data_IF_363782673742
#
_entry.id   IF_363782673742
#
_cell.length_a   1.000
_cell.length_b   1.000
_cell.length_c   1.000
_cell.angle_alpha   90.00
_cell.angle_beta   90.00
_cell.angle_gamma   90.00
#
_symmetry.space_group_name_H-M   'P 1'
#
loop_
_entity.id
_entity.type
_entity.pdbx_description
1 polymer ?
#
# COMPACT_ATOMS: atom_id res chain seq x y z
N UNK A 1 16.32 14.40 -19.20
CA UNK A 1 15.29 13.42 -18.77
C UNK A 1 15.09 13.68 -17.69
N UNK A 2 14.08 13.16 -16.49
CA UNK A 2 13.93 13.22 -15.04
C UNK A 2 12.95 11.93 -15.13
N UNK A 3 13.01 11.43 -13.58
CA UNK A 3 12.23 10.14 -13.84
C UNK A 3 11.92 10.21 -12.00
N UNK A 4 10.16 9.69 -12.61
CA UNK A 4 9.94 9.59 -10.99
C UNK A 4 9.08 8.56 -10.81
N UNK A 5 8.88 8.47 -9.53
CA UNK A 5 7.83 6.61 -8.89
C UNK A 5 6.75 7.01 -8.71
N UNK A 6 5.84 5.90 -9.41
CA UNK A 6 4.28 6.46 -9.26
C UNK A 6 4.07 6.14 -8.06
N UNK A 7 2.89 7.15 -7.79
CA UNK A 7 1.80 7.40 -6.76
C UNK A 7 1.02 6.37 -7.15
N UNK A 8 0.76 5.16 -5.73
CA UNK A 8 -0.32 3.87 -5.91
C UNK A 8 -0.81 3.94 -4.66
N UNK A 9 -0.44 4.89 -3.47
CA UNK A 9 -1.26 5.13 -2.49
C UNK A 9 -0.81 6.52 -1.66
N UNK A 10 -2.41 7.14 -0.99
CA UNK A 10 -1.99 8.47 -0.17
C UNK A 10 -1.55 8.33 1.20
N UNK A 11 -1.43 7.52 1.55
CA UNK A 11 -0.80 6.79 3.29
C UNK A 11 0.08 8.21 3.21
N UNK A 12 1.28 8.75 2.50
CA UNK A 12 2.39 8.96 3.29
C UNK A 12 1.85 10.38 2.69
N UNK A 13 1.05 10.83 2.11
CA UNK A 13 0.50 12.51 1.65
C UNK A 13 0.78 13.47 2.76
N UNK A 14 0.44 13.13 4.25
CA UNK A 14 0.51 13.91 5.49
C UNK A 14 2.02 13.94 5.81
N UNK A 15 2.69 13.17 5.57
CA UNK A 15 4.33 13.99 5.52
C UNK A 15 5.09 14.42 5.02
N UNK A 16 4.46 14.52 3.43
CA UNK A 16 5.16 15.43 2.89
C UNK A 16 5.47 16.48 2.91
N UNK A 17 6.98 17.27 2.33
CA UNK A 17 7.15 18.42 3.30
C UNK A 17 6.79 19.77 2.35
N UNK A 18 5.88 19.18 0.95
CA UNK A 18 5.63 20.19 0.19
C UNK A 18 3.42 20.37 0.31
N UNK A 19 3.23 19.30 0.91
CA UNK A 19 1.66 19.11 1.61
C UNK A 19 1.69 20.02 2.51
N UNK A 20 2.43 20.81 3.13
CA UNK A 20 1.77 21.33 4.60
C UNK A 20 2.33 22.13 5.82
N UNK A 21 2.74 23.09 4.50
CA UNK A 21 4.00 24.14 5.13
C UNK A 21 3.77 25.66 5.56
N UNK A 22 2.42 25.42 5.60
CA UNK A 22 2.08 27.06 6.15
C UNK A 22 0.95 26.94 7.64
N UNK A 23 1.41 27.88 8.53
CA UNK A 23 0.57 27.91 9.60
C UNK A 23 -0.02 27.11 10.53
N UNK A 24 0.45 25.87 10.52
CA UNK A 24 -0.05 24.70 11.67
C UNK A 24 -1.27 24.23 11.21
N UNK A 25 -1.91 24.98 9.93
CA UNK A 25 -3.31 24.07 9.95
C UNK A 25 -4.25 25.11 9.86
N UNK A 26 -4.17 27.11 9.13
CA UNK A 26 -4.80 27.55 9.14
C UNK A 26 -5.01 27.91 8.03
N UNK A 27 -6.33 27.86 7.23
CA UNK A 27 -6.64 28.33 6.08
C UNK A 27 -6.12 30.07 4.81
N UNK A 28 -5.45 30.17 4.45
CA UNK A 28 -5.28 31.71 3.72
C UNK A 28 -5.60 31.54 2.46
N UNK A 29 -6.94 32.32 2.13
CA UNK A 29 -7.73 32.49 0.58
C UNK A 29 -6.71 33.28 -0.19
N UNK A 30 -5.21 33.56 -0.14
CA UNK A 30 -4.44 34.37 -1.29
C UNK A 30 -3.41 33.41 -1.35
N UNK A 31 -3.12 31.96 -0.91
CA UNK A 31 -2.15 30.89 -1.13
C UNK A 31 -2.24 29.74 -1.00
N UNK A 32 -1.94 28.89 -2.27
CA UNK A 32 -2.35 27.48 -2.84
C UNK A 32 -1.80 26.70 -2.33
N UNK A 33 -1.64 26.31 -0.64
CA UNK A 33 -0.70 25.64 0.10
C UNK A 33 -1.12 24.80 1.01
N UNK A 34 -2.80 24.28 0.47
CA UNK A 34 -3.03 23.02 1.40
C UNK A 34 -3.48 21.78 0.36
N UNK A 35 -3.00 20.52 0.82
CA UNK A 35 -3.35 19.25 0.72
C UNK A 35 -3.47 18.60 2.16
N UNK A 36 -4.80 18.50 2.58
CA UNK A 36 -5.19 17.97 4.13
C UNK A 36 -4.11 17.12 4.74
N UNK A 37 -3.91 17.21 5.97
CA UNK A 37 -3.25 16.09 7.11
C UNK A 37 -4.22 15.14 7.47
N UNK A 38 -5.05 14.98 6.22
CA UNK A 38 -5.77 13.45 6.02
C UNK A 38 -6.34 13.25 5.08
N UNK A 39 -6.74 12.44 4.41
CA UNK A 39 -8.09 12.20 3.35
C UNK A 39 -8.57 10.63 3.84
N UNK A 40 -9.47 11.15 5.08
CA UNK A 40 -10.31 10.21 5.59
C UNK A 40 -11.28 10.46 6.33
N UNK A 41 -12.56 9.68 5.16
CA UNK A 41 -13.78 9.98 6.15
C UNK A 41 -14.47 11.09 4.82
N UNK A 42 -16.16 11.43 4.72
CA UNK A 42 -16.96 12.28 4.30
C UNK A 42 -16.55 13.58 4.57
N UNK A 43 -16.79 14.67 3.89
CA UNK A 43 -16.83 16.05 3.56
C UNK A 43 -17.24 16.82 4.82
N UNK A 44 -18.38 15.78 5.84
CA UNK A 44 -18.85 16.25 7.06
C UNK A 44 -18.18 16.28 8.03
N UNK A 45 -16.68 15.30 8.23
CA UNK A 45 -16.24 15.19 9.51
C UNK A 45 -14.54 16.28 8.93
N UNK A 46 -14.63 16.90 8.14
CA UNK A 46 -13.75 17.81 8.57
C UNK A 46 -13.78 18.83 8.69
N UNK A 47 -12.85 19.87 9.78
CA UNK A 47 -13.32 20.80 10.53
C UNK A 47 -12.86 22.31 9.93
N UNK A 48 -12.66 21.86 8.51
CA UNK A 48 -12.66 23.23 7.47
C UNK A 48 -13.17 22.57 6.23
N UNK A 49 -14.59 22.13 5.96
CA UNK A 49 -15.55 21.89 4.95
C UNK A 49 -14.49 22.73 3.73
N UNK A 50 -14.01 24.04 3.17
CA UNK A 50 -13.14 24.33 2.13
C UNK A 50 -11.66 23.99 1.69
N UNK A 51 -11.33 23.11 2.41
CA UNK A 51 -10.14 22.98 2.43
C UNK A 51 -9.35 21.47 2.38
N UNK A 52 -10.02 20.17 2.14
CA UNK A 52 -9.36 19.18 1.76
C UNK A 52 -9.51 18.63 0.78
N UNK A 53 -8.73 17.40 0.21
CA UNK A 53 -9.06 16.36 -0.49
C UNK A 53 -9.00 17.12 -1.95
N UNK A 54 -9.06 18.04 -2.25
CA UNK A 54 -9.22 18.95 -3.60
C UNK A 54 -8.17 18.26 -4.77
N UNK A 55 -9.29 17.96 -6.20
CA UNK A 55 -8.11 17.61 -7.15
C UNK A 55 -7.43 18.93 -7.58
N UNK A 56 -7.79 20.01 -7.61
CA UNK A 56 -6.27 20.91 -7.83
C UNK A 56 -5.82 21.16 -6.89
N UNK A 57 -5.37 20.99 -5.71
CA UNK A 57 -4.29 20.59 -5.16
C UNK A 57 -3.52 19.35 -5.02
N UNK A 58 -4.11 18.54 -5.29
CA UNK A 58 -3.61 16.92 -4.96
C UNK A 58 -2.61 17.31 -6.48
N UNK A 59 -3.51 17.55 -7.83
CA UNK A 59 -2.86 17.77 -8.74
C UNK A 59 -1.39 18.60 -8.81
N UNK A 60 -1.61 20.08 -8.37
CA UNK A 60 -0.64 20.79 -8.37
C UNK A 60 0.89 20.37 -7.41
N UNK A 61 0.87 20.15 -6.18
CA UNK A 61 1.34 19.11 -5.48
C UNK A 61 1.91 17.73 -6.12
N UNK A 62 1.30 17.26 -6.34
CA UNK A 62 2.27 15.57 -6.98
C UNK A 62 2.65 16.22 -8.30
N UNK A 63 2.87 17.21 -8.94
CA UNK A 63 3.54 17.66 -10.34
C UNK A 63 4.68 17.97 -9.38
N UNK A 64 4.38 19.19 -8.98
CA UNK A 64 5.67 19.34 -7.77
C UNK A 64 7.03 18.83 -7.25
N UNK A 65 5.71 17.79 -6.80
CA UNK A 65 6.62 16.44 -6.21
C UNK A 65 7.53 15.85 -7.26
N UNK A 66 6.93 15.04 -8.11
CA UNK A 66 6.99 14.25 -9.26
C UNK A 66 8.45 14.90 -10.07
N UNK A 67 7.87 16.08 -10.29
CA UNK A 67 9.01 16.97 -11.42
C UNK A 67 9.77 18.10 -11.12
N UNK A 68 9.41 18.49 -10.04
CA UNK A 68 10.27 19.40 -9.35
C UNK A 68 9.54 21.12 -9.90
N UNK A 69 8.58 21.08 -10.85
CA UNK A 69 8.00 21.92 -11.38
C UNK A 69 6.63 22.41 -10.78
N UNK A 70 6.21 23.62 -10.07
CA UNK A 70 4.92 23.83 -9.89
C UNK A 70 4.26 24.85 -11.21
N UNK A 71 2.88 24.23 -11.60
CA UNK A 71 2.57 25.43 -12.58
C UNK A 71 2.18 26.83 -11.69
N UNK A 72 2.69 27.72 -12.82
CA UNK A 72 2.03 29.11 -12.06
C UNK A 72 1.12 29.28 -11.83
N UNK A 73 0.41 30.13 -10.54
CA UNK A 73 -0.55 30.16 -10.10
C UNK A 73 -1.59 31.29 -11.07
N UNK A 74 -0.97 32.03 -12.17
CA UNK A 74 -2.17 33.05 -13.41
C UNK A 74 -2.56 31.52 -14.34
N UNK A 75 -2.08 30.50 -14.26
CA UNK A 75 -2.39 29.32 -15.48
C UNK A 75 -3.15 28.73 -14.87
N UNK A 76 -3.57 28.41 -13.18
CA UNK A 76 -4.47 27.98 -12.43
C UNK A 76 -5.67 28.54 -11.42
N UNK A 77 -6.10 29.82 -11.48
CA UNK A 77 -6.80 30.81 -11.31
C UNK A 77 -8.28 30.17 -11.46
N UNK A 78 -9.02 30.00 -10.41
CA UNK A 78 -10.10 29.47 -10.50
C UNK A 78 -10.57 27.87 -10.34
N UNK A 79 -11.86 27.66 -11.35
CA UNK A 79 -11.85 26.03 -10.93
C UNK A 79 -11.52 25.27 -12.19
N UNK A 80 -11.44 24.09 -11.52
CA UNK A 80 -10.39 23.19 -12.46
C UNK A 80 -10.64 23.02 -14.02
N UNK A 81 -11.50 23.28 -14.94
CA UNK A 81 -12.39 23.15 -16.12
C UNK A 81 -11.19 25.07 -16.68
N UNK A 82 -11.44 25.94 -15.49
CA UNK A 82 -10.99 27.10 -16.03
C UNK A 82 -9.21 26.99 -16.31
N UNK A 83 -8.56 26.24 -15.39
CA UNK A 83 -7.09 26.20 -16.18
C UNK A 83 -6.43 26.26 -17.78
N UNK A 84 -5.47 27.15 -17.44
CA UNK A 84 -4.89 27.03 -19.55
C UNK A 84 -4.17 25.57 -19.51
N UNK A 85 -4.21 25.05 -20.65
CA UNK A 85 -3.30 23.85 -21.04
C UNK A 85 -2.33 24.34 -22.05
N UNK A 86 -1.50 23.23 -22.08
CA UNK A 86 -0.65 23.46 -23.15
C UNK A 86 -0.26 22.80 -24.33
N UNK A 87 -1.49 21.25 -24.22
CA UNK A 87 -1.47 20.63 -25.40
C UNK A 87 -2.66 19.84 -25.26
N UNK A 88 -3.27 18.55 -26.27
CA UNK A 88 -3.94 17.53 -26.44
C UNK A 88 -3.34 16.46 -26.42
N UNK A 89 -2.19 16.14 -26.07
CA UNK A 89 -1.22 15.48 -26.36
C UNK A 89 -1.16 14.78 -24.91
N UNK A 90 -1.03 13.99 -24.34
CA UNK A 90 -1.03 13.08 -22.84
C UNK A 90 0.55 12.76 -22.89
N UNK A 91 1.12 13.42 -21.78
CA UNK A 91 2.47 13.37 -21.44
C UNK A 91 2.71 12.86 -19.87
N UNK A 92 3.48 11.82 -19.46
CA UNK A 92 3.53 11.56 -18.33
C UNK A 92 4.28 12.70 -17.52
N UNK A 93 3.91 13.05 -16.46
CA UNK A 93 4.44 14.41 -15.12
C UNK A 93 3.55 15.21 -15.79
N UNK A 94 2.75 15.25 -16.67
CA UNK A 94 1.40 16.14 -16.95
C UNK A 94 0.47 16.27 -16.00
N UNK A 95 -0.60 17.70 -15.90
CA UNK A 95 -1.75 17.29 -15.35
C UNK A 95 -2.89 17.10 -16.28
N UNK A 96 -3.60 16.45 -16.33
CA UNK A 96 -5.01 16.57 -17.39
C UNK A 96 -5.59 17.07 -16.64
N UNK A 97 -6.28 18.26 -17.54
CA UNK A 97 -7.73 19.31 -17.13
C UNK A 97 -9.03 18.18 -17.43
N UNK A 98 -10.12 18.18 -16.73
CA UNK A 98 -11.33 17.96 -17.47
C UNK A 98 -12.41 19.14 -17.10
N UNK A 99 -13.09 19.01 -18.15
CA UNK A 99 -14.45 19.84 -18.42
C UNK A 99 -15.83 18.99 -18.00
N UNK A 100 -16.59 19.96 -17.24
CA UNK A 100 -18.14 19.19 -17.09
C UNK A 100 -18.99 20.78 -16.99
N UNK A 101 -20.34 20.15 -16.78
CA UNK A 101 -21.38 21.53 -16.11
C UNK A 101 -21.08 22.04 -15.17
N UNK A 102 -19.73 21.18 -13.85
CA UNK A 102 -20.06 21.53 -13.21
C UNK A 102 -18.72 22.48 -12.92
N UNK A 103 -16.95 22.26 -12.03
CA UNK A 103 -16.08 22.69 -11.72
C UNK A 103 -14.86 22.12 -12.62
N UNK A 104 -14.94 21.20 -13.29
CA UNK A 104 -14.43 20.61 -13.59
C UNK A 104 -13.39 19.33 -12.71
N UNK A 105 -12.51 18.93 -13.27
CA UNK A 105 -11.24 18.12 -12.48
C UNK A 105 -10.22 18.04 -13.04
N UNK A 106 -9.20 17.61 -12.21
CA UNK A 106 -7.41 17.81 -12.42
C UNK A 106 -7.38 16.48 -12.13
N UNK A 107 -5.98 15.78 -12.22
CA UNK A 107 -5.83 14.55 -12.66
C UNK A 107 -4.11 14.38 -12.74
N UNK A 108 -2.89 13.76 -12.32
CA UNK A 108 -1.77 13.68 -12.59
C UNK A 108 -1.17 12.40 -13.20
N UNK A 109 -1.12 12.49 -14.45
CA UNK A 109 -0.08 11.21 -15.57
C UNK A 109 0.64 10.59 -14.70
N UNK A 110 0.54 9.45 -14.31
CA UNK A 110 1.52 8.61 -13.78
C UNK A 110 2.25 7.57 -14.52
N UNK A 111 1.10 7.63 -15.79
CA UNK A 111 2.05 6.88 -16.69
C UNK A 111 1.44 6.59 -18.06
N UNK A 112 1.64 6.51 -19.17
CA UNK A 112 1.59 6.05 -20.72
C UNK A 112 1.44 4.73 -20.86
N UNK A 113 1.18 3.55 -21.25
CA UNK A 113 1.05 2.18 -21.07
C UNK A 113 -0.21 1.66 -22.31
N UNK A 114 0.56 1.20 -23.53
CA UNK A 114 -0.59 0.55 -24.55
C UNK A 114 -1.32 1.27 -24.48
N UNK A 115 -0.86 2.76 -25.09
CA UNK A 115 -2.11 3.59 -25.18
C UNK A 115 -3.00 3.80 -24.68
N UNK A 116 -3.12 3.85 -22.90
CA UNK A 116 -3.51 3.95 -22.01
C UNK A 116 -2.73 5.26 -21.22
N UNK A 117 -3.64 6.29 -20.94
CA UNK A 117 -3.19 7.21 -19.57
C UNK A 117 -4.15 6.42 -18.40
N UNK A 118 -2.98 6.19 -17.29
CA UNK A 118 -3.03 6.25 -16.14
C UNK A 118 -3.02 7.47 -15.02
N UNK A 119 -3.86 7.80 -14.19
CA UNK A 119 -3.87 8.94 -13.04
C UNK A 119 -3.71 8.41 -11.67
N UNK A 120 -3.10 9.85 -11.42
CA UNK A 120 -3.23 9.55 -9.73
C UNK A 120 -4.62 10.80 -9.63
N UNK A 121 -5.49 10.40 -8.70
CA UNK A 121 -6.49 11.88 -8.59
C UNK A 121 -6.86 11.99 -7.05
N UNK A 122 -7.62 12.52 -6.95
CA UNK A 122 -8.15 13.30 -5.77
C UNK A 122 -9.40 13.59 -5.66
N UNK A 123 -10.69 13.58 -5.04
CA UNK A 123 -11.82 14.15 -4.86
C UNK A 123 -12.35 15.10 -6.07
N UNK A 124 -13.02 14.06 -6.97
CA UNK A 124 -14.10 14.89 -8.04
C UNK A 124 -15.64 15.07 -7.26
N UNK A 125 -15.95 14.34 -5.99
CA UNK A 125 -17.57 13.85 -5.73
C UNK A 125 -17.86 14.16 -4.30
N UNK A 126 -18.73 15.43 -3.97
CA UNK A 126 -19.24 15.76 -2.50
C UNK A 126 -20.09 14.23 -2.06
N UNK A 127 -20.19 13.31 -2.27
CA UNK A 127 -21.08 12.19 -1.99
C UNK A 127 -20.70 10.64 -1.87
N UNK A 128 -20.23 10.65 -0.93
CA UNK A 128 -19.25 8.96 -0.76
C UNK A 128 -17.90 8.86 -0.50
N UNK A 129 -17.71 8.05 -0.23
CA UNK A 129 -15.91 7.56 0.07
C UNK A 129 -15.53 7.83 -0.98
N UNK A 130 -15.91 8.24 -2.30
CA UNK A 130 -14.89 8.49 -3.59
C UNK A 130 -13.84 9.96 -2.87
N UNK A 131 -14.36 10.58 -2.12
CA UNK A 131 -13.40 11.94 -1.89
C UNK A 131 -11.90 11.63 -1.45
N UNK A 132 -11.58 10.19 -1.63
CA UNK A 132 -10.14 9.63 -1.78
C UNK A 132 -9.57 9.57 -2.83
N UNK A 133 -8.00 9.46 -2.10
CA UNK A 133 -6.87 9.49 -3.67
C UNK A 133 -7.04 8.28 -4.24
N UNK A 134 -6.82 8.02 -5.51
CA UNK A 134 -7.44 6.89 -6.18
C UNK A 134 -6.16 6.78 -6.91
N UNK A 135 -5.71 5.62 -7.35
CA UNK A 135 -4.76 5.61 -8.54
C UNK A 135 -5.28 4.37 -9.57
N UNK A 136 -4.86 4.54 -10.64
CA UNK A 136 -4.83 3.32 -11.71
C UNK A 136 -6.67 3.49 -12.74
N UNK A 137 -6.93 4.49 -12.55
CA UNK A 137 -7.90 4.99 -13.64
C UNK A 137 -7.13 5.62 -14.63
N UNK A 138 -8.10 5.05 -15.57
CA UNK A 138 -7.52 5.58 -17.20
C UNK A 138 -8.24 7.16 -16.85
N UNK A 139 -7.39 7.97 -17.58
CA UNK A 139 -8.65 9.42 -18.46
C UNK A 139 -9.91 9.19 -19.07
N UNK A 140 -9.45 7.56 -19.72
CA UNK A 140 -11.01 7.20 -20.83
C UNK A 140 -12.12 6.63 -19.66
N UNK A 141 -11.88 6.40 -19.10
CA UNK A 141 -12.92 5.32 -17.76
C UNK A 141 -13.13 7.12 -16.87
N UNK A 142 -12.52 7.71 -16.34
CA UNK A 142 -12.72 9.36 -15.75
C UNK A 142 -14.17 9.73 -17.07
N UNK A 143 -13.67 10.01 -17.78
CA UNK A 143 -14.28 10.63 -18.96
C UNK A 143 -15.76 9.76 -19.03
N UNK A 144 -15.72 8.69 -18.97
CA UNK A 144 -16.58 7.70 -19.06
C UNK A 144 -17.50 7.76 -17.85
N UNK A 145 -17.07 7.59 -16.35
CA UNK A 145 -17.75 7.29 -15.17
C UNK A 145 -18.70 8.73 -14.68
N UNK A 146 -17.37 9.93 -15.16
CA UNK A 146 -17.97 11.02 -14.42
C UNK A 146 -18.52 11.82 -16.03
N UNK A 147 -19.11 11.81 -17.14
CA UNK A 147 -19.46 12.14 -18.54
C UNK A 147 -18.56 13.55 -18.32
N UNK A 148 -17.45 13.66 -18.56
CA UNK A 148 -16.19 14.60 -18.62
C UNK A 148 -15.80 14.77 -20.03
N UNK A 149 -15.31 15.73 -20.46
CA UNK A 149 -14.12 15.78 -21.44
C UNK A 149 -12.80 16.36 -21.27
N UNK A 150 -11.68 16.04 -21.79
CA UNK A 150 -10.52 16.40 -22.14
C UNK A 150 -10.57 17.69 -22.63
N UNK A 151 -10.24 18.70 -21.61
CA UNK A 151 -9.49 20.17 -22.12
C UNK A 151 -8.70 19.73 -22.96
N UNK A 152 -7.67 19.19 -22.07
CA UNK A 152 -5.75 19.10 -22.88
C UNK A 152 -5.25 18.89 -21.52
N UNK A 153 -4.00 19.37 -21.11
CA UNK A 153 -2.76 18.59 -20.31
C UNK A 153 -2.09 19.85 -20.12
N UNK A 154 -1.58 19.96 -18.96
CA UNK A 154 -0.57 21.06 -18.61
C UNK A 154 1.04 19.99 -17.86
N UNK A 155 1.65 21.03 -18.76
CA UNK A 155 2.96 19.70 -18.93
C UNK A 155 3.87 20.50 -17.84
N UNK A 156 4.86 19.49 -17.12
CA UNK A 156 5.78 19.64 -16.64
C UNK A 156 7.44 20.82 -17.41
N UNK A 157 7.67 21.21 -16.51
CA UNK A 157 9.25 21.93 -16.93
C UNK A 157 10.18 20.56 -17.17
N UNK A 158 10.45 20.19 -18.35
CA UNK A 158 10.78 19.10 -19.39
C UNK A 158 10.09 17.91 -19.50
N UNK A 159 11.02 16.90 -20.19
CA UNK A 159 10.81 15.68 -20.25
C UNK A 159 10.62 14.44 -19.16
N UNK A 160 9.87 13.58 -18.70
CA UNK A 160 9.78 12.78 -17.25
C UNK A 160 9.10 11.67 -18.12
N UNK A 161 9.95 10.48 -17.33
CA UNK A 161 9.18 9.00 -17.44
C UNK A 161 9.11 8.68 -16.04
N UNK A 162 8.12 7.79 -15.55
CA UNK A 162 7.68 7.16 -14.37
C UNK A 162 7.93 5.69 -14.44
N UNK A 163 8.47 5.04 -12.78
CA UNK A 163 8.51 3.92 -12.47
C UNK A 163 7.76 3.16 -11.74
N UNK A 164 7.44 2.07 -12.14
CA UNK A 164 6.86 1.19 -10.73
C UNK A 164 7.70 0.29 -10.27
N UNK A 165 7.48 0.83 -8.34
CA UNK A 165 8.34 0.48 -7.62
C UNK A 165 7.55 -0.78 -7.28
N UNK A 166 8.12 -1.63 -8.03
CA UNK A 166 7.75 -3.42 -7.16
C UNK A 166 8.29 -3.38 -6.11
N UNK A 167 8.05 -3.05 -4.96
CA UNK A 167 8.71 -2.89 -3.40
C UNK A 167 9.15 -4.49 -3.18
N UNK A 168 8.47 -5.53 -3.76
CA UNK A 168 8.94 -6.95 -3.52
C UNK A 168 9.81 -7.12 -4.85
N UNK A 169 10.43 -8.15 -4.04
CA UNK A 169 11.85 -8.96 -4.88
C UNK A 169 10.56 -10.17 -5.40
N UNK A 170 10.46 -10.89 -6.02
CA UNK A 170 9.69 -12.21 -6.34
C UNK A 170 10.30 -13.32 -6.00
N UNK A 171 9.53 -13.89 -5.27
CA UNK A 171 10.25 -14.79 -3.93
C UNK A 171 9.17 -16.20 -4.22
N UNK A 172 9.89 -17.07 -4.64
CA UNK A 172 10.00 -18.49 -5.09
C UNK A 172 8.86 -18.94 -3.82
N UNK A 173 7.72 -19.66 -4.41
CA UNK A 173 6.76 -20.62 -3.07
C UNK A 173 5.68 -21.43 -4.22
N UNK A 174 6.03 -22.45 -3.91
CA UNK A 174 5.05 -23.04 -4.66
C UNK A 174 3.66 -23.43 -3.91
N UNK A 175 2.41 -23.19 -4.63
CA UNK A 175 1.41 -23.74 -4.28
C UNK A 175 -0.21 -23.73 -5.13
N UNK A 176 -1.08 -23.26 -4.76
CA UNK A 176 -2.33 -23.88 -5.31
C UNK A 176 -2.90 -22.49 -4.51
N UNK A 177 -3.79 -21.54 -5.61
CA UNK A 177 -4.75 -20.77 -5.35
C UNK A 177 -5.76 -20.58 -5.90
N UNK A 178 -6.79 -20.68 -4.86
CA UNK A 178 -8.40 -20.49 -5.30
C UNK A 178 -9.01 -19.60 -4.75
N UNK A 179 -9.89 -18.95 -5.77
CA UNK A 179 -11.14 -18.03 -5.68
C UNK A 179 -11.72 -18.53 -4.49
N UNK A 180 -11.93 -17.55 -4.07
CA UNK A 180 -13.02 -17.03 -2.93
C UNK A 180 -14.20 -16.89 -2.72
N UNK A 181 -14.52 -15.24 -3.71
CA UNK A 181 -14.99 -14.87 -3.66
C UNK A 181 -16.22 -15.27 -4.87
N UNK A 182 -17.25 -15.27 -4.67
CA UNK A 182 -18.76 -15.73 -5.69
C UNK A 182 -18.52 -15.00 -7.42
N UNK A 183 -17.82 -14.33 -7.39
CA UNK A 183 -18.03 -13.54 -8.30
C UNK A 183 -16.39 -14.21 -9.22
N UNK A 184 -15.38 -14.95 -8.53
CA UNK A 184 -14.01 -15.47 -9.25
C UNK A 184 -13.44 -14.35 -8.84
N UNK A 185 -11.99 -14.32 -9.50
CA UNK A 185 -10.71 -13.48 -8.84
C UNK A 185 -10.05 -12.83 -10.39
N UNK A 186 -9.74 -11.73 -10.49
CA UNK A 186 -9.02 -11.75 -11.74
C UNK A 186 -7.58 -11.65 -11.64
N UNK A 187 -7.20 -12.46 -12.97
CA UNK A 187 -6.01 -12.60 -13.23
C UNK A 187 -5.23 -11.47 -14.37
N UNK A 188 -4.25 -10.99 -13.99
CA UNK A 188 -3.48 -9.87 -14.29
C UNK A 188 -2.10 -9.64 -14.47
N UNK A 189 -1.93 -9.51 -15.94
CA UNK A 189 -0.90 -9.13 -16.47
C UNK A 189 1.13 -8.88 -15.46
N UNK A 190 0.34 -8.20 -14.70
CA UNK A 190 1.38 -7.56 -13.03
C UNK A 190 0.70 -7.71 -12.02
N UNK A 191 1.78 -7.55 -10.90
CA UNK A 191 1.21 -7.87 -9.57
C UNK A 191 0.43 -6.26 -8.90
N UNK A 192 -0.41 -5.65 -10.04
CA UNK A 192 -0.82 -4.80 -9.70
C UNK A 192 -2.53 -4.37 -10.29
N UNK A 193 -3.37 -3.98 -9.13
CA UNK A 193 -3.98 -3.62 -9.00
C UNK A 193 -4.59 -2.70 -10.69
N UNK A 194 -3.90 -2.29 -10.64
CA UNK A 194 -4.27 -1.40 -12.19
C UNK A 194 -3.37 -2.03 -13.45
N UNK A 195 -2.42 -3.19 -13.12
CA UNK A 195 -2.16 -3.79 -14.22
C UNK A 195 -3.26 -4.76 -15.39
N UNK A 196 -3.30 -5.00 -16.13
CA UNK A 196 -4.22 -4.91 -17.41
C UNK A 196 -5.08 -6.55 -16.74
N UNK A 197 -6.08 -6.45 -16.90
CA UNK A 197 -6.59 -8.08 -16.78
C UNK A 197 -6.73 -8.61 -18.18
N UNK A 198 -5.68 -10.00 -17.80
CA UNK A 198 -5.49 -11.35 -18.99
C UNK A 198 -6.51 -11.96 -19.15
N UNK A 199 -7.40 -12.75 -17.66
CA UNK A 199 -7.92 -13.76 -17.16
C UNK A 199 -8.75 -13.75 -16.42
N UNK A 200 -9.40 -14.56 -15.57
CA UNK A 200 -10.04 -14.86 -14.58
C UNK A 200 -10.64 -16.14 -13.51
N UNK A 201 -9.95 -16.31 -12.97
CA UNK A 201 -10.40 -17.64 -12.00
C UNK A 201 -11.82 -18.00 -11.53
N UNK A 202 -12.66 -18.48 -11.81
CA UNK A 202 -14.25 -18.93 -11.29
C UNK A 202 -14.16 -19.00 -9.82
N UNK A 203 -15.12 -18.86 -9.80
CA UNK A 203 -15.46 -19.41 -7.86
C UNK A 203 -15.02 -21.04 -7.65
N UNK A 204 -14.15 -21.50 -6.45
CA UNK A 204 -13.74 -22.38 -6.48
C UNK A 204 -12.89 -23.27 -7.22
N UNK A 205 -12.68 -22.78 -8.39
CA UNK A 205 -11.70 -23.13 -9.10
C UNK A 205 -10.25 -22.83 -8.60
N UNK A 206 -9.34 -23.81 -8.44
CA UNK A 206 -7.70 -23.66 -8.05
C UNK A 206 -6.83 -23.78 -9.10
N UNK A 207 -5.88 -22.64 -9.17
CA UNK A 207 -4.60 -22.87 -9.98
C UNK A 207 -3.44 -22.56 -9.62
N UNK A 208 -2.14 -23.64 -9.79
CA UNK A 208 -1.14 -23.67 -9.36
C UNK A 208 -0.24 -21.84 -9.54
N UNK A 209 0.77 -21.64 -8.48
CA UNK A 209 1.26 -20.42 -8.77
C UNK A 209 2.92 -21.21 -7.93
N UNK A 210 3.82 -20.46 -8.64
CA UNK A 210 5.26 -20.52 -8.53
C UNK A 210 5.66 -19.58 -7.64
N UNK A 211 5.66 -18.48 -7.24
CA UNK A 211 6.17 -17.11 -6.72
C UNK A 211 5.02 -16.41 -6.25
N UNK A 212 5.41 -15.49 -5.31
CA UNK A 212 4.65 -14.46 -4.70
C UNK A 212 5.42 -13.13 -4.44
N UNK A 213 4.61 -11.93 -4.74
CA UNK A 213 5.30 -10.67 -4.83
C UNK A 213 4.49 -9.91 -3.92
N UNK A 214 4.86 -8.76 -3.18
CA UNK A 214 4.30 -8.41 -2.02
C UNK A 214 4.18 -6.54 -3.41
N UNK A 215 2.64 -5.97 -3.60
CA UNK A 215 2.94 -4.57 -4.31
C UNK A 215 1.63 -4.00 -3.98
N UNK A 216 1.89 -2.89 -3.68
CA UNK A 216 0.14 -2.45 -3.70
C UNK A 216 -0.21 -2.41 -2.11
N UNK A 217 0.76 -3.13 -0.84
CA UNK A 217 0.02 -3.55 -0.02
C UNK A 217 -0.46 -5.01 -0.22
N UNK A 218 -0.67 -5.48 -1.64
CA UNK A 218 -1.19 -6.82 -1.48
C UNK A 218 -0.32 -8.08 -2.16
N UNK A 219 -0.49 -8.96 -1.37
CA UNK A 219 0.52 -10.50 -1.78
C UNK A 219 -0.33 -11.04 -3.30
N UNK A 220 0.59 -10.80 -3.92
CA UNK A 220 0.46 -11.35 -5.47
C UNK A 220 1.01 -12.60 -5.54
N UNK A 221 0.33 -13.54 -6.08
CA UNK A 221 1.17 -14.75 -6.85
C UNK A 221 0.72 -15.26 -7.85
N UNK A 222 2.07 -15.77 -8.65
CA UNK A 222 2.46 -15.65 -10.38
C UNK A 222 2.04 -17.24 -10.50
N UNK A 223 0.96 -17.25 -11.17
CA UNK A 223 0.87 -18.50 -11.83
C UNK A 223 1.26 -18.38 -13.37
N UNK A 224 1.00 -19.48 -13.92
CA UNK A 224 0.90 -19.77 -15.79
C UNK A 224 0.30 -18.81 -16.13
N UNK A 225 -0.72 -18.34 -16.17
CA UNK A 225 -1.70 -16.86 -16.66
C UNK A 225 -1.43 -15.71 -16.11
N UNK A 226 -0.35 -15.59 -14.99
CA UNK A 226 -0.30 -13.98 -14.87
C UNK A 226 -0.45 -14.04 -13.09
N UNK A 227 -0.97 -12.84 -12.88
CA UNK A 227 -0.78 -12.62 -11.13
C UNK A 227 -2.01 -12.60 -10.72
N UNK A 228 -2.64 -12.89 -9.77
CA UNK A 228 -3.60 -12.66 -8.93
C UNK A 228 -3.64 -12.61 -7.85
N UNK A 229 -4.65 -11.71 -7.03
CA UNK A 229 -4.48 -11.20 -5.15
C UNK A 229 -5.00 -12.33 -4.44
N UNK A 230 -3.76 -12.70 -3.64
CA UNK A 230 -3.99 -13.51 -2.47
C UNK A 230 -4.83 -12.75 -0.98
N UNK A 231 -4.03 -11.57 -0.81
CA UNK A 231 -4.30 -11.28 0.35
C UNK A 231 -3.50 -9.84 0.88
N UNK A 232 -4.35 -9.01 2.08
CA UNK A 232 -3.51 -7.85 1.73
C UNK A 232 -2.44 -8.44 2.95
N UNK A 233 -1.24 -7.57 2.69
CA UNK A 233 0.16 -8.06 3.65
C UNK A 233 0.12 -7.97 4.90
N UNK A 234 -0.92 -6.97 5.67
CA UNK A 234 -1.08 -6.93 7.16
C UNK A 234 -2.27 -8.20 7.26
N UNK A 235 -2.71 -8.91 6.26
CA UNK A 235 -3.14 -9.75 6.69
C UNK A 235 -5.15 -9.30 7.32
N UNK A 236 -4.92 -8.28 6.73
CA UNK A 236 -6.76 -7.77 7.48
C UNK A 236 -7.61 -8.40 6.39
N UNK A 237 -7.24 -8.48 5.07
CA UNK A 237 -8.31 -9.22 4.24
C UNK A 237 -7.85 -10.22 3.34
N UNK A 238 -8.74 -11.14 3.18
CA UNK A 238 -8.57 -12.26 1.56
C UNK A 238 -9.12 -11.95 0.36
N UNK A 239 -8.48 -11.62 -0.41
CA UNK A 239 -9.35 -11.79 -1.75
C UNK A 239 -9.36 -13.14 -2.25
N UNK A 240 -8.17 -14.06 -2.33
CA UNK A 240 -8.32 -15.73 -2.81
C UNK A 240 -7.57 -16.71 -1.17
N UNK A 241 -7.61 -17.92 -1.21
CA UNK A 241 -7.34 -18.95 -0.15
C UNK A 241 -6.33 -19.03 -1.49
N UNK A 242 -5.23 -19.70 -0.15
CA UNK A 242 -3.85 -20.41 -1.28
C UNK A 242 -3.19 -21.07 -0.27
N UNK A 243 -3.25 -22.50 -0.29
CA UNK A 243 -2.50 -23.79 0.14
C UNK A 243 -1.21 -24.41 -0.32
N UNK A 244 -0.25 -24.39 -0.19
CA UNK A 244 1.10 -24.63 -0.29
C UNK A 244 0.71 -26.16 -1.29
N UNK A 245 1.84 -26.85 -2.03
CA UNK A 245 2.00 -27.80 -2.88
C UNK A 245 3.17 -28.23 -3.41
N UNK A 246 3.48 -28.99 -2.41
CA UNK A 246 4.66 -30.37 -2.93
C UNK A 246 6.01 -29.56 -2.04
N UNK A 247 6.75 -30.74 -1.98
CA UNK A 247 8.44 -30.35 -0.83
C UNK A 247 9.17 -29.40 -1.24
N UNK A 248 10.16 -28.46 -0.34
CA UNK A 248 10.55 -27.64 -1.07
C UNK A 248 11.17 -27.82 -1.96
N UNK A 249 12.57 -27.11 -2.85
CA UNK A 249 13.34 -27.59 -3.11
C UNK A 249 14.56 -27.93 -2.47
N UNK A 250 15.12 -29.14 -2.52
CA UNK A 250 15.89 -29.56 -1.38
C UNK A 250 16.59 -28.37 -0.65
N UNK A 251 16.03 -27.56 0.56
CA UNK A 251 17.31 -26.31 1.00
C UNK A 251 18.15 -27.30 0.92
N UNK A 252 19.75 -26.30 0.85
CA UNK A 252 20.90 -26.70 1.75
C UNK A 252 19.99 -25.99 3.24
N UNK A 253 20.23 -26.90 3.81
CA UNK A 253 19.29 -26.94 4.72
C UNK A 253 19.35 -25.77 5.75
N UNK A 254 18.20 -24.49 6.02
CA UNK A 254 18.42 -23.89 7.13
C UNK A 254 19.10 -24.44 8.35
N UNK A 255 19.90 -23.29 9.24
CA UNK A 255 20.36 -23.25 9.94
C UNK A 255 19.00 -23.57 11.15
N UNK A 256 18.15 -24.54 11.51
CA UNK A 256 17.08 -24.57 12.40
C UNK A 256 17.76 -24.39 13.58
N UNK A 257 16.70 -23.03 14.35
CA UNK A 257 16.99 -22.70 15.75
C UNK A 257 16.11 -23.64 16.95
N UNK A 258 15.98 -24.64 15.85
CA UNK A 258 14.52 -26.12 17.21
C UNK A 258 16.23 -26.48 18.36
N UNK A 259 15.74 -26.00 19.10
CA UNK A 259 16.90 -26.98 20.36
C UNK A 259 17.82 -25.74 20.15
N UNK A 260 17.84 -25.09 19.92
CA UNK A 260 18.89 -23.97 20.26
C UNK A 260 18.22 -22.62 21.03
N UNK A 261 18.96 -21.64 21.88
CA UNK A 261 18.52 -20.62 22.50
C UNK A 261 17.69 -19.47 22.09
N UNK A 262 16.96 -19.07 22.46
CA UNK A 262 16.49 -17.50 21.79
C UNK A 262 17.16 -16.44 23.46
N UNK A 263 18.24 -15.60 23.16
CA UNK A 263 18.14 -14.31 23.97
C UNK A 263 17.27 -13.46 24.21
N UNK A 264 16.66 -13.18 25.46
CA UNK A 264 15.61 -12.20 25.27
C UNK A 264 16.06 -10.73 25.84
N UNK A 265 17.82 -10.70 26.39
CA UNK A 265 18.21 -9.81 26.97
C UNK A 265 17.76 -8.08 25.86
N UNK A 266 17.21 -7.26 27.17
CA UNK A 266 17.91 -5.49 26.53
C UNK A 266 16.65 -5.00 25.81
N UNK A 267 15.62 -6.02 25.94
CA UNK A 267 14.20 -5.18 25.18
C UNK A 267 13.21 -5.34 25.79
N UNK A 268 11.98 -4.23 26.35
CA UNK A 268 10.53 -4.73 27.01
C UNK A 268 10.11 -5.44 25.69
N UNK A 269 9.51 -6.68 26.58
CA UNK A 269 8.87 -7.71 25.69
C UNK A 269 7.43 -7.56 26.61
N UNK A 270 6.67 -7.32 25.03
CA UNK A 270 5.02 -6.67 25.05
C UNK A 270 4.36 -8.75 24.88
N UNK A 271 4.71 -9.53 25.93
CA UNK A 271 3.69 -10.83 24.83
C UNK A 271 2.11 -11.21 25.20
N UNK A 272 1.45 -11.09 24.06
CA UNK A 272 0.13 -11.70 24.24
C UNK A 272 0.03 -12.88 24.23
N UNK A 273 -0.31 -12.78 25.90
CA UNK A 273 -0.74 -14.04 26.52
C UNK A 273 -1.86 -14.39 25.57
N UNK A 274 -1.88 -15.88 24.64
CA UNK A 274 -2.88 -16.57 24.21
C UNK A 274 -3.56 -17.79 25.29
N UNK A 275 -4.08 -17.34 26.20
CA UNK A 275 -4.67 -18.91 27.11
C UNK A 275 -5.55 -19.38 25.95
N UNK A 276 -5.64 -21.32 25.59
CA UNK A 276 -6.51 -21.51 25.06
C UNK A 276 -8.50 -21.43 25.83
N UNK A 277 -8.82 -20.74 26.63
CA UNK A 277 -9.61 -20.87 27.36
C UNK A 277 -10.68 -19.31 26.84
N UNK A 278 -11.60 -19.07 26.27
CA UNK A 278 -12.51 -18.45 26.08
C UNK A 278 -12.84 -17.50 27.08
N UNK A 279 -12.42 -17.57 28.17
CA UNK A 279 -13.13 -16.72 29.55
C UNK A 279 -12.02 -15.23 29.87
N UNK A 280 -10.86 -15.50 29.37
CA UNK A 280 -9.92 -14.10 29.51
C UNK A 280 -9.36 -13.10 28.86
N UNK A 281 -9.81 -11.84 28.94
CA UNK A 281 -9.38 -11.25 28.00
C UNK A 281 -8.15 -10.46 28.34
N UNK A 282 -7.04 -10.71 27.33
CA UNK A 282 -5.78 -11.20 27.49
C UNK A 282 -5.14 -9.66 27.96
N UNK A 283 -4.08 -9.98 29.10
CA UNK A 283 -3.40 -9.12 29.76
C UNK A 283 -2.05 -9.31 28.91
N UNK A 284 -1.35 -8.07 29.09
CA UNK A 284 -0.46 -7.69 28.61
C UNK A 284 0.98 -7.86 29.89
N UNK A 285 1.56 -9.12 29.79
CA UNK A 285 2.58 -8.97 31.07
C UNK A 285 3.96 -8.45 30.76
N UNK A 286 4.45 -7.13 30.95
CA UNK A 286 5.54 -6.68 30.97
C UNK A 286 6.34 -7.25 31.93
N UNK A 287 7.57 -8.46 31.74
CA UNK A 287 9.05 -8.71 32.38
C UNK A 287 9.91 -7.31 31.74
N UNK A 288 10.19 -6.56 33.22
CA UNK A 288 11.12 -5.79 32.81
C UNK A 288 12.69 -6.57 33.14
N UNK A 289 12.60 -7.87 33.80
CA UNK A 289 13.70 -7.98 34.09
C UNK A 289 13.92 -9.72 33.51
N UNK A 290 14.41 -9.25 32.18
CA UNK A 290 14.31 -11.11 31.50
C UNK A 290 16.34 -10.57 30.77
N UNK A 291 16.91 -9.57 31.30
CA UNK A 291 18.55 -9.57 31.21
C UNK A 291 19.17 -10.46 31.13
N UNK A 292 19.85 -11.04 30.21
CA UNK A 292 20.61 -12.22 30.36
C UNK A 292 20.05 -13.46 30.59
N UNK A 293 18.28 -13.50 30.05
CA UNK A 293 17.93 -14.95 29.96
C UNK A 293 17.72 -15.53 28.85
N UNK A 294 17.61 -16.68 28.38
CA UNK A 294 17.56 -17.63 27.61
C UNK A 294 16.76 -18.61 27.37
N UNK A 295 16.07 -18.68 26.37
CA UNK A 295 14.28 -19.53 26.71
C UNK A 295 14.57 -20.61 25.14
N UNK A 296 14.42 -21.95 25.04
CA UNK A 296 14.33 -22.93 24.29
C UNK A 296 13.88 -22.80 23.24
N UNK A 297 13.87 -23.08 21.80
CA UNK A 297 13.18 -22.70 20.67
C UNK A 297 12.59 -24.25 20.39
N UNK A 298 11.07 -23.84 20.41
CA UNK A 298 10.87 -25.21 20.46
C UNK A 298 10.14 -25.49 19.17
N UNK A 299 9.53 -24.58 18.31
CA UNK A 299 8.71 -25.02 16.78
C UNK A 299 9.49 -23.23 16.26
N UNK A 300 9.35 -23.69 14.74
CA UNK A 300 9.78 -21.96 14.17
C UNK A 300 9.00 -22.11 13.59
N UNK A 301 7.86 -21.41 12.87
CA UNK A 301 6.71 -21.27 11.80
C UNK A 301 6.71 -19.42 11.25
N UNK A 302 6.51 -19.25 10.31
CA UNK A 302 6.42 -18.03 9.63
C UNK A 302 7.37 -16.74 10.04
N UNK A 303 8.37 -16.91 10.74
CA UNK A 303 9.27 -15.86 10.80
C UNK A 303 9.46 -15.88 12.40
N UNK A 304 8.69 -16.62 13.10
CA UNK A 304 8.93 -16.69 14.55
C UNK A 304 9.19 -17.71 15.10
N UNK A 305 9.58 -17.72 16.25
CA UNK A 305 9.76 -18.75 17.25
C UNK A 305 9.11 -18.80 18.68
N UNK A 306 8.45 -20.31 18.61
CA UNK A 306 8.16 -20.90 19.84
C UNK A 306 8.73 -20.81 20.89
N UNK A 307 8.90 -20.29 21.85
CA UNK A 307 9.95 -20.58 22.94
C UNK A 307 8.79 -20.98 24.39
N UNK A 308 9.63 -21.93 25.65
CA UNK A 308 9.14 -21.68 26.62
C UNK A 308 9.64 -20.75 27.67
N UNK A 309 8.70 -20.30 28.02
CA UNK A 309 9.10 -19.20 29.15
C UNK A 309 7.98 -19.24 30.19
N UNK A 310 8.75 -20.28 31.36
CA UNK A 310 8.21 -20.77 32.42
C UNK A 310 7.34 -19.77 33.66
N UNK A 311 7.69 -18.13 33.53
CA UNK A 311 6.82 -17.37 34.12
C UNK A 311 6.18 -16.60 33.87
N UNK A 312 5.26 -17.42 32.61
CA UNK A 312 3.73 -16.94 32.07
C UNK A 312 2.80 -17.97 32.07
N UNK A 313 1.97 -17.98 31.97
CA UNK A 313 0.21 -19.25 31.97
C UNK A 313 -0.35 -18.50 30.42
N UNK A 314 -0.29 -19.36 29.52
CA UNK A 314 0.90 -20.46 29.05
C UNK A 314 2.24 -20.56 29.15
N UNK A 315 2.51 -21.37 29.55
CA UNK A 315 4.75 -21.18 29.88
C UNK A 315 4.87 -20.76 28.11
N UNK A 316 4.03 -20.96 26.96
CA UNK A 316 4.76 -21.12 25.76
C UNK A 316 3.93 -19.59 25.06
N UNK A 317 5.25 -18.89 24.39
CA UNK A 317 4.72 -17.32 23.26
C UNK A 317 5.64 -17.81 22.15
N UNK A 318 5.35 -17.00 21.33
CA UNK A 318 5.37 -16.80 19.80
C UNK A 318 6.12 -15.08 19.72
N UNK A 319 7.59 -15.53 19.19
CA UNK A 319 8.25 -14.81 19.39
C UNK A 319 8.49 -14.40 17.57
N UNK A 320 8.52 -13.01 17.24
CA UNK A 320 9.39 -12.80 15.50
C UNK A 320 10.75 -13.10 16.10
N UNK A 321 11.09 -13.80 14.65
CA UNK A 321 12.77 -13.84 15.09
C UNK A 321 13.35 -12.82 14.90
N UNK A 322 13.16 -11.81 14.07
CA UNK A 322 13.92 -10.55 14.48
C UNK A 322 13.95 -9.52 15.84
N UNK A 323 12.95 -10.01 16.82
CA UNK A 323 13.57 -9.37 17.74
C UNK A 323 14.51 -10.50 18.95
N UNK A 324 14.76 -11.66 18.42
CA UNK A 324 15.58 -12.64 19.32
C UNK A 324 17.02 -12.79 18.62
N UNK A 325 18.11 -12.61 19.54
CA UNK A 325 19.44 -13.21 19.21
C UNK A 325 19.73 -15.03 19.06
N UNK A 326 20.28 -15.70 18.36
CA UNK A 326 20.07 -17.25 18.73
C UNK A 326 21.71 -17.30 19.18
N UNK A 327 21.75 -18.31 19.97
CA UNK A 327 22.59 -19.16 20.62
C UNK A 327 23.27 -20.74 21.21
N UNK A 328 23.83 -21.22 20.48
CA UNK A 328 24.05 -22.53 21.22
C UNK A 328 23.90 -23.66 22.26
N UNK A 329 23.92 -22.33 23.00
CA UNK A 329 23.85 -22.60 24.68
C UNK A 329 23.40 -21.71 25.36
N UNK A 330 22.47 -21.75 26.66
CA UNK A 330 21.48 -20.94 27.24
C UNK A 330 22.89 -20.16 28.14
N UNK A 331 22.56 -18.61 28.17
CA UNK A 331 23.17 -17.39 28.96
C UNK A 331 23.30 -17.81 30.34
N UNK A 332 21.69 -18.15 30.80
CA UNK A 332 20.96 -18.34 31.75
C UNK A 332 19.61 -18.71 31.31
N UNK A 333 19.51 -20.11 31.38
CA UNK A 333 17.81 -21.05 31.27
C UNK A 333 17.10 -20.60 32.01
N UNK A 334 15.59 -20.02 31.30
CA UNK A 334 14.44 -20.02 31.92
C UNK A 334 13.64 -21.06 32.23
N UNK A 335 14.29 -21.64 33.60
CA UNK A 335 13.73 -23.27 33.92
C UNK A 335 12.20 -22.60 34.30
#
# INVERSE_FOLDING_TARGET
>A
MGTFKIRKNGADLQSLPFYNTYGGGSFNALQDEYAPKSCGGTMSAMTNKNAAGNCTWYGVGRQQEATGYRVPLERRRGNAKDWSVDTNTPTVGALVVFVDAGYGHVAFVEKIENGEVYVSESAYSERGNDFLFKYGRTVSEICRVWDMTVKGYMLPDGEFTSYDDVQGELKAENGIVTATDKNGSNIRKGPSLSAERVDGLPYNEELPYTHYVINEGIVWVKTSKGYIARREADNSKEYSAARFVGEPAKPTPPKTNVGRYANLSGQTWLFKVSRTDETYPGGYNQLTDLANRSAKILEEDNGRVKISVPSFDPNIVWVANSQISVTDAPKYEIK
#
